data_IF_935289748936
#
_entry.id   IF_935289748936
#
_cell.length_a   1.000
_cell.length_b   1.000
_cell.length_c   1.000
_cell.angle_alpha   90.00
_cell.angle_beta   90.00
_cell.angle_gamma   90.00
#
_symmetry.space_group_name_H-M   'P 1'
#
loop_
_entity.id
_entity.type
_entity.pdbx_description
1 polymer ?
#
# COMPACT_ATOMS: atom_id res chain seq x y z
N UNK A 1 16.15 10.70 -4.87
CA UNK A 1 16.22 9.89 -5.76
C UNK A 1 15.06 8.76 -5.20
N UNK A 2 14.07 7.89 -6.12
CA UNK A 2 13.62 6.76 -5.94
C UNK A 2 14.07 5.61 -5.44
N UNK A 3 13.83 5.11 -4.00
CA UNK A 3 14.35 3.44 -3.51
C UNK A 3 13.21 2.58 -3.62
N UNK A 4 13.00 1.46 -4.46
CA UNK A 4 12.08 0.48 -4.17
C UNK A 4 11.30 0.12 -3.20
N UNK A 5 11.90 -0.47 -2.20
CA UNK A 5 12.03 -0.86 -0.82
C UNK A 5 11.42 0.26 0.22
N UNK A 6 11.68 1.31 -0.41
CA UNK A 6 10.84 2.53 0.54
C UNK A 6 9.08 2.73 -0.02
N UNK A 7 9.25 3.23 -1.19
CA UNK A 7 8.81 4.02 -2.24
C UNK A 7 7.79 3.10 -3.11
N UNK A 8 8.42 1.92 -3.47
CA UNK A 8 7.59 0.46 -4.00
C UNK A 8 6.56 0.42 -3.01
N UNK A 9 7.20 0.12 -1.91
CA UNK A 9 6.05 -0.16 -0.76
C UNK A 9 4.63 0.42 -0.37
N UNK A 10 5.23 1.64 -0.33
CA UNK A 10 4.69 2.80 -0.44
C UNK A 10 3.53 3.28 -1.03
N UNK A 11 3.33 3.07 -2.32
CA UNK A 11 2.78 2.97 -3.28
C UNK A 11 1.54 1.84 -3.81
N UNK A 12 2.19 0.72 -3.70
CA UNK A 12 1.77 -0.65 -3.75
C UNK A 12 0.66 -0.73 -2.14
N UNK A 13 0.96 -0.60 -1.40
CA UNK A 13 -0.12 -0.40 -0.43
C UNK A 13 -0.25 0.53 -0.27
N UNK A 14 -0.62 1.89 -0.22
CA UNK A 14 -1.33 2.91 -0.70
C UNK A 14 -2.13 2.47 -1.76
N UNK A 15 -1.77 1.74 -3.05
CA UNK A 15 -3.30 1.79 -3.73
C UNK A 15 -4.64 0.09 -3.34
N UNK A 16 -3.76 -0.41 -2.29
CA UNK A 16 -4.62 -1.70 -1.61
C UNK A 16 -5.16 -0.81 -0.72
N UNK A 17 -4.95 -0.05 0.07
CA UNK A 17 -5.67 0.63 0.93
C UNK A 17 -6.41 1.65 1.07
N UNK A 18 -6.83 2.05 -0.23
CA UNK A 18 -7.52 3.12 -0.99
C UNK A 18 -8.83 1.76 -1.14
N UNK A 19 -8.33 1.01 -1.72
CA UNK A 19 -10.11 -0.13 -2.34
C UNK A 19 -10.20 -0.82 -1.15
N UNK A 20 -9.04 -1.01 0.33
CA UNK A 20 -10.05 -1.50 1.62
C UNK A 20 -10.34 -0.63 1.97
N UNK A 21 -10.23 0.33 2.35
CA UNK A 21 -11.13 1.33 2.76
C UNK A 21 -12.43 1.38 2.47
N UNK A 22 -12.49 1.50 1.43
CA UNK A 22 -13.59 1.77 0.43
C UNK A 22 -14.53 0.29 0.46
N UNK A 23 -14.03 -0.94 0.43
CA UNK A 23 -14.53 -2.07 0.71
C UNK A 23 -15.34 -1.75 1.95
N UNK A 24 -14.50 -1.60 2.96
CA UNK A 24 -14.71 -1.75 4.46
C UNK A 24 -16.00 -0.12 4.72
N UNK A 25 -16.48 0.22 4.31
CA UNK A 25 -17.21 1.76 4.05
C UNK A 25 -17.16 2.37 5.16
N UNK A 26 -15.39 2.79 5.27
CA UNK A 26 -14.73 3.53 5.84
C UNK A 26 -14.44 5.13 5.26
N UNK A 27 -13.92 6.13 6.04
CA UNK A 27 -13.73 7.26 5.82
C UNK A 27 -12.06 7.39 5.82
N UNK A 28 -11.42 7.86 4.71
CA UNK A 28 -9.32 7.63 4.58
C UNK A 28 -9.41 8.66 6.15
N UNK A 29 -10.11 9.59 6.18
CA UNK A 29 -9.67 10.63 6.96
C UNK A 29 -10.12 10.68 8.58
N UNK A 30 -10.61 9.32 8.49
CA UNK A 30 -11.08 9.24 10.07
C UNK A 30 -10.40 7.93 10.68
N UNK A 31 -9.95 6.67 9.41
CA UNK A 31 -9.55 4.95 10.03
C UNK A 31 -8.21 5.34 11.33
N UNK A 32 -8.27 4.90 12.05
CA UNK A 32 -7.84 4.93 13.39
C UNK A 32 -6.39 4.36 12.95
N UNK A 33 -5.25 4.34 12.42
CA UNK A 33 -4.49 3.73 11.42
C UNK A 33 -3.12 3.04 12.86
N UNK A 34 -2.47 2.05 12.46
CA UNK A 34 -1.75 1.64 13.60
C UNK A 34 -0.65 1.48 12.30
N UNK A 35 1.06 1.36 12.68
CA UNK A 35 2.16 0.90 11.50
C UNK A 35 2.96 0.62 12.71
N UNK A 36 3.02 -0.59 13.04
CA UNK A 36 4.22 -1.72 13.17
C UNK A 36 5.42 -1.43 12.50
N UNK A 37 6.58 -0.61 13.03
CA UNK A 37 7.64 -0.51 12.66
C UNK A 37 7.92 0.79 12.04
N UNK A 38 9.18 1.35 12.23
CA UNK A 38 9.57 2.77 12.35
C UNK A 38 10.66 2.91 11.15
N UNK A 39 11.07 2.02 10.50
CA UNK A 39 12.20 1.96 9.38
C UNK A 39 11.88 2.79 8.49
N UNK A 40 12.88 3.01 7.67
CA UNK A 40 12.73 3.57 6.25
C UNK A 40 10.87 3.52 5.20
N UNK A 41 10.72 2.41 4.90
CA UNK A 41 9.52 1.85 4.05
C UNK A 41 8.37 2.53 5.13
N UNK A 42 8.25 2.10 6.41
CA UNK A 42 7.20 2.53 7.04
C UNK A 42 7.09 4.14 7.04
N UNK A 43 8.08 4.95 7.29
CA UNK A 43 8.02 6.18 7.43
C UNK A 43 7.32 6.59 5.78
N UNK A 44 8.17 6.12 4.52
CA UNK A 44 7.58 6.27 3.17
C UNK A 44 6.00 5.70 2.99
N UNK A 45 5.64 5.00 3.66
CA UNK A 45 4.03 4.54 3.65
C UNK A 45 3.50 5.32 4.41
N UNK A 46 4.10 5.48 6.06
CA UNK A 46 3.09 6.96 6.73
C UNK A 46 2.74 8.15 5.54
N UNK A 47 3.91 8.53 4.97
CA UNK A 47 3.95 9.28 4.68
C UNK A 47 2.86 9.46 3.33
N UNK A 48 2.97 8.43 2.57
CA UNK A 48 1.87 8.30 2.00
C UNK A 48 0.64 8.22 2.22
N UNK A 49 0.50 7.62 3.02
CA UNK A 49 -1.17 7.61 3.25
C UNK A 49 -1.47 8.99 3.74
N UNK A 50 -0.86 9.48 4.89
CA UNK A 50 -1.50 10.96 5.07
C UNK A 50 -1.29 11.60 3.70
N UNK A 51 -1.06 11.64 3.14
CA UNK A 51 -0.84 12.66 1.63
C UNK A 51 -2.30 11.85 0.45
N UNK A 52 -2.98 10.30 1.45
CA UNK A 52 -4.02 9.93 0.78
C UNK A 52 -5.27 10.11 1.33
N UNK A 53 -5.05 11.05 2.41
CA UNK A 53 -5.89 11.74 3.55
C UNK A 53 -6.05 11.35 4.92
N UNK A 54 -5.55 10.69 5.09
CA UNK A 54 -5.31 9.87 6.47
C UNK A 54 -4.99 10.75 7.49
N UNK A 55 -5.47 10.87 8.77
CA UNK A 55 -5.51 12.16 9.57
C UNK A 55 -4.24 11.92 10.24
N UNK A 56 -3.11 12.79 10.36
CA UNK A 56 -1.99 12.56 11.95
C UNK A 56 -2.34 12.34 12.88
N UNK A 57 -3.22 12.62 13.42
CA UNK A 57 -3.63 12.40 14.48
C UNK A 57 -4.10 11.50 15.07
N UNK A 58 -5.07 10.94 13.86
CA UNK A 58 -5.64 8.72 14.08
C UNK A 58 -4.47 8.35 13.30
N UNK A 59 -3.22 8.56 13.13
CA UNK A 59 -1.70 7.01 12.92
C UNK A 59 -1.33 6.92 14.21
N UNK A 60 -0.85 6.11 14.62
CA UNK A 60 0.22 5.52 15.56
C UNK A 60 0.93 4.43 15.03
N UNK A 61 2.61 5.24 15.30
CA UNK A 61 3.61 3.92 14.99
C UNK A 61 4.62 3.62 16.09
N UNK A 62 4.75 2.30 15.96
CA UNK A 62 5.26 1.48 16.50
C UNK A 62 7.29 1.54 16.07
N UNK A 63 8.29 1.34 17.37
CA UNK A 63 9.26 0.77 16.73
C UNK A 63 9.53 -0.29 18.01
N UNK A 64 10.51 -0.83 18.41
CA UNK A 64 10.44 -1.47 19.51
C UNK A 64 10.76 -1.06 20.57
N UNK A 65 10.59 -0.01 20.99
CA UNK A 65 10.46 0.06 22.00
C UNK A 65 8.41 0.94 22.63
N UNK A 66 7.94 0.08 21.77
CA UNK A 66 6.66 0.71 21.43
C UNK A 66 6.03 2.39 20.93
N UNK A 67 5.27 2.73 20.98
CA UNK A 67 4.30 4.00 20.63
C UNK A 67 5.73 4.66 20.78
N UNK A 68 5.66 5.70 19.15
CA UNK A 68 6.42 6.30 19.44
C UNK A 68 5.41 7.50 19.75
N UNK A 69 5.79 8.55 20.76
CA UNK A 69 5.13 9.22 21.77
C UNK A 69 5.89 10.85 21.80
N UNK A 70 5.59 11.96 21.92
CA UNK A 70 6.30 13.29 21.94
C UNK A 70 7.38 13.36 22.97
N UNK A 71 6.61 12.63 24.19
CA UNK A 71 7.47 12.36 25.44
C UNK A 71 9.13 11.43 25.80
N UNK A 72 9.25 11.06 24.62
CA UNK A 72 9.92 9.95 24.60
C UNK A 72 11.62 10.70 24.08
N UNK A 73 12.68 10.11 24.63
CA UNK A 73 13.64 10.99 24.07
C UNK A 73 14.70 10.05 23.21
N UNK A 74 15.34 10.97 22.57
CA UNK A 74 16.46 10.50 21.26
C UNK A 74 15.83 9.52 20.56
N UNK A 75 14.56 10.34 19.41
CA UNK A 75 13.88 10.15 18.51
C UNK A 75 14.91 10.82 17.41
N UNK A 76 14.89 10.11 16.34
CA UNK A 76 15.36 10.64 14.99
C UNK A 76 14.09 11.44 14.90
N UNK A 77 14.53 12.13 13.87
CA UNK A 77 13.80 13.62 13.24
C UNK A 77 12.56 12.85 12.13
N UNK A 78 12.99 11.47 11.40
CA UNK A 78 12.00 10.90 11.22
C UNK A 78 11.10 10.85 11.91
N UNK A 79 11.49 9.86 13.13
CA UNK A 79 10.45 9.25 13.95
C UNK A 79 9.54 10.42 14.61
N UNK A 80 10.53 11.54 15.07
CA UNK A 80 9.29 12.09 15.73
C UNK A 80 8.45 13.18 14.70
N UNK A 81 8.18 12.91 13.75
CA UNK A 81 7.43 13.14 12.85
C UNK A 81 6.11 12.44 12.71
N UNK A 82 6.37 11.71 13.35
CA UNK A 82 5.17 10.59 13.65
C UNK A 82 4.60 10.63 15.37
N UNK A 83 5.57 11.29 15.83
CA UNK A 83 5.38 11.29 17.36
C UNK A 83 3.82 11.71 17.93
N UNK A 84 3.39 10.65 18.47
CA UNK A 84 2.05 11.12 18.97
C UNK A 84 1.72 11.47 20.61
N UNK A 85 0.97 12.49 20.93
CA UNK A 85 0.16 12.90 22.27
C UNK A 85 -0.69 11.70 22.59
N UNK A 86 -0.49 10.78 22.98
CA UNK A 86 -1.07 9.47 23.39
C UNK A 86 -0.79 8.83 24.76
N UNK A 87 -1.71 8.04 25.43
CA UNK A 87 -1.53 7.66 27.19
C UNK A 87 -0.84 5.99 26.34
N UNK A 88 -1.05 5.62 24.98
CA UNK A 88 -0.97 4.53 25.05
C UNK A 88 0.50 4.05 24.68
N UNK A 89 0.89 3.02 25.39
CA UNK A 89 2.33 2.74 25.08
C UNK A 89 2.69 1.32 24.07
N UNK A 90 1.81 0.32 24.24
CA UNK A 90 2.24 -0.75 23.44
C UNK A 90 1.53 -0.88 22.24
N UNK A 91 1.81 -1.95 21.37
CA UNK A 91 1.05 -2.28 20.19
C UNK A 91 -0.31 -3.03 20.21
N UNK A 92 -0.48 -3.71 21.41
CA UNK A 92 -1.70 -4.15 21.73
C UNK A 92 -2.85 -3.42 22.31
N UNK A 93 -2.21 -1.70 23.19
CA UNK A 93 -3.12 -1.18 23.58
C UNK A 93 -3.90 -0.39 22.39
N UNK A 94 -2.61 0.13 21.57
CA UNK A 94 -2.82 0.51 19.70
C UNK A 94 -3.94 0.08 19.19
N UNK A 95 -4.12 -1.33 19.19
CA UNK A 95 -4.96 -1.84 17.95
C UNK A 95 -6.64 -1.81 18.69
N UNK A 96 -6.68 -1.74 20.13
CA UNK A 96 -8.08 -1.80 20.26
C UNK A 96 -8.77 -0.63 19.57
N UNK A 97 -9.61 -0.78 19.01
CA UNK A 97 -10.69 0.02 18.33
C UNK A 97 -9.73 0.44 16.62
N UNK A 98 -8.66 0.08 16.91
CA UNK A 98 -7.91 0.30 15.19
C UNK A 98 -8.97 -0.19 14.12
N UNK A 99 -9.14 0.61 12.99
CA UNK A 99 -9.47 0.45 12.02
C UNK A 99 -8.55 -0.74 10.30
N UNK A 100 -7.15 -0.01 10.94
CA UNK A 100 -6.23 -0.07 9.80
C UNK A 100 -4.73 -0.58 10.56
N UNK A 101 -4.39 -2.16 11.17
CA UNK A 101 -2.98 -2.14 10.96
C UNK A 101 -1.70 -2.61 9.51
N UNK A 102 -0.52 -1.69 9.99
CA UNK A 102 0.15 -2.06 8.80
C UNK A 102 1.48 -2.63 9.04
N UNK A 103 1.63 -3.72 8.82
CA UNK A 103 3.12 -4.45 9.36
C UNK A 103 3.95 -4.19 8.45
N UNK A 104 5.34 -3.97 8.92
CA UNK A 104 6.73 -3.38 8.60
C UNK A 104 7.67 -3.76 9.46
N UNK A 105 7.37 -4.80 9.77
CA UNK A 105 8.61 -4.86 11.31
C UNK A 105 8.86 -6.36 11.30
N UNK A 106 8.31 -7.20 12.06
CA UNK A 106 8.50 -8.16 12.13
C UNK A 106 8.08 -9.25 11.87
N UNK A 107 7.69 -10.56 12.16
CA UNK A 107 7.32 -11.94 12.00
C UNK A 107 6.45 -11.88 13.30
N UNK A 108 5.10 -12.41 13.14
CA UNK A 108 4.48 -12.98 14.75
C UNK A 108 4.56 -11.96 15.73
N UNK A 109 4.43 -11.13 15.64
CA UNK A 109 3.65 -9.67 16.62
C UNK A 109 2.44 -9.48 16.58
N UNK A 110 1.65 -9.92 15.94
CA UNK A 110 0.04 -9.69 15.90
C UNK A 110 -0.40 -10.99 16.29
N UNK A 111 -0.79 -10.70 17.55
CA UNK A 111 -2.06 -12.27 18.73
C UNK A 111 -3.42 -12.14 17.76
N UNK A 112 -3.93 -13.13 17.77
CA UNK A 112 -4.96 -13.27 17.27
C UNK A 112 -6.62 -12.29 18.38
N UNK A 113 -5.48 -12.35 19.84
CA UNK A 113 -6.73 -11.12 20.49
C UNK A 113 -6.24 -9.61 19.84
N UNK A 114 -5.09 -9.21 19.62
CA UNK A 114 -5.02 -8.06 18.96
C UNK A 114 -5.99 -8.24 18.02
N UNK A 115 -5.74 -9.12 16.73
CA UNK A 115 -6.93 -8.79 15.67
C UNK A 115 -8.18 -8.63 16.03
N UNK A 116 -8.81 -9.67 17.43
CA UNK A 116 -9.97 -9.69 18.11
C UNK A 116 -10.17 -8.44 18.06
N UNK A 117 -9.34 -7.76 19.19
CA UNK A 117 -9.86 -5.94 19.64
C UNK A 117 -9.87 -5.19 18.30
N UNK A 118 -9.69 -5.33 17.55
CA UNK A 118 -9.80 -4.35 16.00
C UNK A 118 -11.26 -3.57 15.65
N UNK A 119 -11.26 -2.55 15.16
CA UNK A 119 -12.49 -2.29 14.94
C UNK A 119 -13.51 -3.38 14.34
N UNK A 120 -14.47 -3.33 13.95
CA UNK A 120 -15.59 -4.29 12.88
C UNK A 120 -14.74 -4.02 11.51
N UNK A 121 -14.71 -4.73 10.23
CA UNK A 121 -14.36 -4.81 9.32
C UNK A 121 -12.75 -4.44 9.06
N UNK A 122 -11.92 -5.04 9.93
CA UNK A 122 -10.54 -4.01 9.60
C UNK A 122 -9.47 -4.67 8.67
N UNK A 123 -8.89 -3.83 8.41
CA UNK A 123 -8.06 -4.10 7.72
C UNK A 123 -6.30 -3.99 7.87
N UNK A 124 -5.69 -5.26 7.53
CA UNK A 124 -4.75 -6.15 7.91
C UNK A 124 -3.46 -6.26 7.10
N UNK A 125 -2.76 -5.40 6.85
CA UNK A 125 -1.31 -5.54 5.37
C UNK A 125 -0.33 -5.82 6.81
N UNK A 126 -0.37 -7.35 6.81
CA UNK A 126 0.84 -7.81 7.35
C UNK A 126 2.02 -8.25 6.33
N UNK A 127 3.18 -7.12 6.18
CA UNK A 127 4.01 -7.35 4.98
C UNK A 127 5.31 -7.68 5.42
N UNK A 128 5.69 -7.62 6.56
CA UNK A 128 6.77 -8.44 6.82
C UNK A 128 7.30 -9.83 6.32
N UNK A 129 8.55 -9.72 6.22
CA UNK A 129 9.08 -10.87 5.01
C UNK A 129 10.31 -11.68 5.82
N UNK A 130 10.44 -12.51 5.49
CA UNK A 130 9.47 -13.64 4.43
C UNK A 130 8.42 -14.12 5.70
N UNK A 131 8.13 -13.93 6.68
CA UNK A 131 7.02 -14.02 7.35
C UNK A 131 6.61 -12.97 7.89
N UNK A 132 5.00 -13.15 7.73
CA UNK A 132 4.45 -12.00 8.10
C UNK A 132 3.61 -11.55 9.55
N UNK A 133 3.35 -10.56 9.78
CA UNK A 133 2.98 -10.47 11.51
C UNK A 133 1.90 -10.61 12.05
N UNK A 134 1.56 -11.89 11.70
CA UNK A 134 0.35 -12.54 11.83
C UNK A 134 0.27 -13.69 10.93
N UNK A 135 0.13 -15.02 10.58
CA UNK A 135 -0.26 -16.33 10.18
C UNK A 135 -1.71 -15.69 9.04
N UNK A 136 -1.80 -16.10 7.92
CA UNK A 136 -2.95 -15.69 6.89
C UNK A 136 -3.88 -16.24 7.50
N UNK A 137 -4.15 -17.63 7.46
CA UNK A 137 -4.57 -18.81 8.02
C UNK A 137 -5.57 -18.42 9.28
N UNK A 138 -4.49 -18.23 10.16
CA UNK A 138 -4.54 -18.09 11.38
C UNK A 138 -5.62 -16.56 11.50
N UNK A 139 -5.49 -15.54 10.73
CA UNK A 139 -5.91 -14.14 10.86
C UNK A 139 -7.65 -14.45 9.99
N UNK A 140 -7.84 -14.97 9.16
CA UNK A 140 -8.87 -15.20 8.50
C UNK A 140 -9.66 -16.30 9.48
N UNK A 141 -9.34 -17.36 9.82
CA UNK A 141 -9.91 -18.12 11.08
C UNK A 141 -10.08 -17.45 12.25
N UNK A 142 -9.61 -16.38 12.60
CA UNK A 142 -9.73 -15.69 13.61
C UNK A 142 -10.83 -14.00 13.42
N UNK A 143 -11.36 -13.50 12.14
CA UNK A 143 -12.00 -12.50 12.07
C UNK A 143 -12.18 -13.04 10.37
N UNK A 144 -13.58 -13.11 10.50
CA UNK A 144 -13.72 -13.28 8.50
C UNK A 144 -14.03 -12.05 8.08
N UNK A 145 -14.53 -10.96 8.85
CA UNK A 145 -14.50 -9.65 8.13
C UNK A 145 -13.22 -8.71 7.54
N UNK A 146 -12.19 -9.07 8.55
CA UNK A 146 -11.00 -8.77 8.02
C UNK A 146 -10.45 -8.71 6.68
N UNK A 147 -10.20 -7.54 6.01
CA UNK A 147 -9.63 -7.46 4.65
C UNK A 147 -7.57 -7.69 4.97
N UNK A 148 -7.38 -8.53 4.69
CA UNK A 148 -6.01 -9.09 4.81
C UNK A 148 -5.47 -8.91 3.11
N UNK A 149 -4.23 -8.58 3.93
CA UNK A 149 -3.01 -8.68 2.80
C UNK A 149 -1.63 -9.09 2.94
N UNK A 150 -0.91 -9.37 2.27
CA UNK A 150 0.18 -9.70 2.67
C UNK A 150 1.68 -9.69 1.46
N UNK A 151 2.69 -9.99 1.74
CA UNK A 151 3.89 -9.78 0.68
C UNK A 151 4.10 -10.86 -0.31
N UNK A 152 3.19 -11.86 0.38
CA UNK A 152 3.61 -13.48 -0.66
C UNK A 152 2.60 -13.51 -1.16
N UNK A 153 3.26 -14.69 -2.15
CA UNK A 153 2.36 -15.12 -3.95
C UNK A 153 0.97 -16.10 -3.57
N UNK A 154 0.99 -16.48 -2.50
CA UNK A 154 0.78 -17.47 -1.84
C UNK A 154 -0.93 -17.19 -1.64
N UNK A 155 -0.78 -16.01 -1.59
CA UNK A 155 -2.30 -15.40 -0.44
C UNK A 155 -3.20 -14.49 -1.87
N UNK A 156 -4.49 -14.41 -1.25
CA UNK A 156 -5.12 -13.44 -2.22
C UNK A 156 -4.52 -11.95 -2.64
N UNK A 157 -4.38 -11.20 -1.72
CA UNK A 157 -3.65 -10.33 -2.28
C UNK A 157 -2.46 -9.66 -1.31
N UNK A 158 -1.28 -9.93 -2.92
CA UNK A 158 -0.06 -9.45 -2.71
C UNK A 158 0.19 -8.10 -2.85
N UNK A 159 0.73 -7.86 -1.76
CA UNK A 159 1.59 -6.48 -1.86
C UNK A 159 2.88 -6.60 -1.96
N UNK A 160 3.38 -6.33 -3.06
CA UNK A 160 4.79 -6.95 -4.04
C UNK A 160 4.77 -5.62 -4.28
N UNK A 161 6.41 -4.96 -4.55
CA UNK A 161 6.78 -4.14 -5.41
C UNK A 161 7.09 -4.22 -6.66
N UNK A 162 6.93 -5.20 -7.29
CA UNK A 162 7.07 -5.93 -8.53
C UNK A 162 5.45 -5.41 -9.18
N UNK A 163 4.52 -4.95 -8.73
CA UNK A 163 3.71 -4.22 -9.18
C UNK A 163 3.60 -3.08 -9.45
N UNK A 164 4.78 -2.16 -9.13
CA UNK A 164 4.86 -1.20 -9.17
C UNK A 164 6.12 -0.48 -9.96
N UNK A 165 7.27 -1.15 -9.77
CA UNK A 165 8.54 -0.81 -10.07
C UNK A 165 8.98 -0.59 -11.39
N UNK A 166 8.15 -1.74 -12.06
CA UNK A 166 8.60 -1.37 -13.52
C UNK A 166 8.31 -0.69 -14.08
N UNK A 167 6.99 -0.73 -14.01
CA UNK A 167 5.93 0.29 -14.94
C UNK A 167 6.30 1.71 -14.48
N UNK A 168 6.08 1.95 -13.08
CA UNK A 168 6.41 3.14 -12.98
C UNK A 168 7.62 3.92 -13.37
N UNK A 169 9.38 2.95 -13.30
CA UNK A 169 10.06 3.38 -14.07
C UNK A 169 10.10 4.05 -15.83
N UNK A 170 9.15 2.58 -15.69
CA UNK A 170 8.93 2.75 -17.63
C UNK A 170 8.41 3.93 -17.64
N UNK A 171 6.83 4.11 -17.07
CA UNK A 171 6.57 5.56 -17.16
C UNK A 171 7.57 6.93 -17.48
N UNK A 172 8.29 6.73 -15.84
CA UNK A 172 9.44 7.75 -16.00
C UNK A 172 10.27 7.93 -17.39
N UNK A 173 10.98 6.62 -17.66
CA UNK A 173 11.89 6.76 -18.75
C UNK A 173 11.14 7.32 -20.15
N UNK A 174 10.24 6.91 -20.26
CA UNK A 174 9.23 7.02 -21.80
C UNK A 174 8.98 8.70 -21.63
N UNK A 175 9.16 9.13 -20.73
CA UNK A 175 9.23 10.55 -21.12
C UNK A 175 10.66 11.86 -20.90
N UNK A 176 11.64 10.80 -20.35
CA UNK A 176 12.72 11.11 -20.01
C UNK A 176 12.51 12.18 -18.48
N UNK A 177 11.56 11.54 -17.79
CA UNK A 177 11.33 12.44 -16.48
C UNK A 177 12.36 12.68 -15.80
N UNK A 178 13.14 13.74 -15.40
CA UNK A 178 14.40 14.16 -14.52
C UNK A 178 14.45 13.76 -13.41
N UNK A 179 13.36 13.40 -12.46
CA UNK A 179 13.20 12.95 -11.00
C UNK A 179 11.68 12.31 -11.19
N UNK A 180 11.28 11.17 -10.36
CA UNK A 180 10.48 10.42 -9.80
C UNK A 180 9.74 11.41 -8.79
N UNK A 181 8.28 12.12 -9.03
CA UNK A 181 7.98 13.28 -8.33
C UNK A 181 6.86 12.60 -7.11
N UNK A 182 6.16 13.43 -6.43
CA UNK A 182 5.50 12.61 -5.64
C UNK A 182 4.11 12.38 -6.50
N UNK A 183 3.74 13.62 -7.24
CA UNK A 183 2.65 13.49 -8.03
C UNK A 183 2.45 12.32 -9.14
N UNK A 184 4.12 12.14 -9.38
CA UNK A 184 4.09 10.56 -10.29
C UNK A 184 3.93 9.49 -9.49
N UNK A 185 4.14 9.60 -8.12
CA UNK A 185 3.75 8.17 -7.48
C UNK A 185 2.45 8.11 -7.10
N UNK A 186 1.82 9.35 -6.63
CA UNK A 186 -0.01 9.15 -6.34
C UNK A 186 -0.39 9.14 -7.62
N UNK A 187 0.18 9.16 -9.23
CA UNK A 187 -1.02 8.57 -10.20
C UNK A 187 -0.67 7.41 -10.26
N UNK A 188 0.53 6.57 -9.64
CA UNK A 188 0.60 4.76 -9.88
C UNK A 188 -0.38 4.43 -8.76
N UNK A 189 -0.37 4.65 -7.37
CA UNK A 189 -1.23 4.68 -6.53
C UNK A 189 -2.64 4.35 -6.93
N UNK A 190 -3.20 5.51 -7.23
CA UNK A 190 -4.34 6.04 -8.23
C UNK A 190 -4.72 4.94 -9.52
N UNK A 191 -4.13 4.76 -10.50
CA UNK A 191 -4.07 3.77 -11.62
C UNK A 191 -4.09 2.06 -10.73
N UNK A 192 -3.15 1.82 -10.39
CA UNK A 192 -3.69 0.60 -9.50
C UNK A 192 -4.72 0.20 -8.96
N UNK A 193 -5.06 1.74 -8.08
CA UNK A 193 -6.44 0.81 -7.32
C UNK A 193 -7.52 0.69 -7.99
N UNK A 194 -7.71 1.73 -9.40
CA UNK A 194 -8.88 1.61 -9.91
C UNK A 194 -9.12 0.49 -11.27
N UNK A 195 -7.59 0.34 -11.56
CA UNK A 195 -7.45 -1.47 -12.11
C UNK A 195 -8.04 -2.48 -11.37
N UNK A 196 -7.46 -2.70 -9.93
CA UNK A 196 -8.34 -3.31 -9.42
C UNK A 196 -9.90 -3.57 -9.60
N UNK A 197 -10.05 -2.69 -9.96
CA UNK A 197 -12.26 -2.69 -10.18
C UNK A 197 -12.49 -2.75 -11.39
N UNK A 198 -12.06 -2.52 -12.62
CA UNK A 198 -12.35 -3.60 -13.71
C UNK A 198 -12.03 -5.01 -13.81
N UNK A 199 -13.03 -5.17 -14.86
CA UNK A 199 -13.27 -6.76 -15.46
C UNK A 199 -11.60 -7.44 -15.46
N UNK A 200 -11.37 -8.48 -14.77
CA UNK A 200 -10.04 -9.28 -14.85
C UNK A 200 -10.39 -9.92 -16.23
N UNK A 201 -8.82 -9.97 -16.77
CA UNK A 201 -8.59 -10.53 -18.26
C UNK A 201 -8.60 -12.11 -17.59
N UNK A 202 -9.38 -12.99 -18.37
CA UNK A 202 -9.51 -14.47 -18.65
C UNK A 202 -8.02 -14.79 -18.46
N UNK A 203 -7.42 -14.67 -19.10
CA UNK A 203 -6.00 -14.87 -19.30
C UNK A 203 -4.98 -14.38 -17.82
N UNK A 204 -5.41 -13.80 -16.60
CA UNK A 204 -5.07 -13.88 -15.09
C UNK A 204 -5.76 -14.79 -14.65
N UNK A 205 -7.24 -15.17 -14.71
CA UNK A 205 -7.83 -16.28 -14.35
C UNK A 205 -6.74 -17.20 -14.38
N UNK A 206 -7.06 -17.37 -15.32
CA UNK A 206 -6.10 -18.90 -15.89
C UNK A 206 -4.91 -18.97 -15.04
N UNK A 207 -4.27 -17.91 -15.17
CA UNK A 207 -2.58 -17.87 -14.47
C UNK A 207 -2.59 -18.08 -13.57
N UNK A 208 -3.64 -17.63 -12.48
CA UNK A 208 -4.12 -17.79 -11.07
C UNK A 208 -4.45 -19.00 -10.71
N UNK A 209 -5.49 -19.98 -11.85
CA UNK A 209 -6.02 -21.13 -11.60
C UNK A 209 -7.32 -20.88 -10.40
N UNK A 210 -7.67 -19.27 -10.91
CA UNK A 210 -8.72 -18.84 -10.34
C UNK A 210 -10.13 -18.94 -11.67
N UNK A 211 -11.55 -19.12 -10.60
CA UNK A 211 -12.64 -19.05 -11.46
C UNK A 211 -13.08 -17.88 -12.30
N UNK A 212 -13.05 -16.58 -11.41
CA UNK A 212 -13.55 -15.34 -11.59
C UNK A 212 -12.73 -14.25 -10.60
N UNK A 213 -11.57 -13.95 -10.77
CA UNK A 213 -11.12 -12.99 -10.01
C UNK A 213 -12.09 -11.45 -9.81
N UNK A 214 -12.64 -10.84 -9.26
CA UNK A 214 -13.35 -9.45 -9.10
C UNK A 214 -12.98 -8.61 -7.66
N UNK A 215 -13.19 -7.66 -7.73
CA UNK A 215 -13.04 -6.46 -6.72
C UNK A 215 -13.93 -6.68 -5.87
N UNK A 216 -12.81 -7.08 -4.61
CA UNK A 216 -13.96 -6.95 -3.56
C UNK A 216 -12.37 -7.86 -2.45
N UNK A 217 -12.73 -8.60 -1.02
CA UNK A 217 -11.56 -8.25 0.19
C UNK A 217 -10.64 -9.35 -0.59
N UNK A 218 -10.71 -10.26 -1.68
CA UNK A 218 -9.69 -11.07 -2.20
C UNK A 218 -8.68 -10.40 -3.19
N UNK A 219 -9.25 -9.72 -3.53
CA UNK A 219 -8.84 -8.45 -4.70
C UNK A 219 -9.06 -7.09 -4.78
N UNK A 220 -8.17 -6.79 -3.86
CA UNK A 220 -7.78 -4.98 -3.60
C UNK A 220 -6.64 -4.30 -3.97
N UNK A 221 -5.70 -5.56 -4.77
CA UNK A 221 -4.52 -4.98 -5.86
C UNK A 221 -4.60 -5.71 -7.05
N UNK A 222 -4.51 -5.20 -8.31
CA UNK A 222 -3.99 -6.26 -9.36
C UNK A 222 -2.96 -7.41 -8.93
N UNK A 223 -3.08 -8.30 -9.85
CA UNK A 223 -2.10 -9.32 -9.61
C UNK A 223 -0.55 -9.21 -10.72
N UNK A 224 0.30 -9.70 -9.97
CA UNK A 224 1.62 -9.31 -10.71
C UNK A 224 1.60 -9.97 -12.11
N UNK A 225 1.26 -10.76 -13.12
CA UNK A 225 0.81 -11.50 -14.28
C UNK A 225 -0.26 -10.63 -14.97
N UNK A 226 -1.15 -9.52 -14.02
CA UNK A 226 -2.21 -8.80 -15.40
C UNK A 226 -1.22 -7.76 -16.51
N UNK A 227 -1.57 -8.61 -17.24
CA UNK A 227 -0.99 -7.47 -18.71
C UNK A 227 -1.23 -6.03 -19.11
N UNK A 228 -2.59 -5.15 -18.02
CA UNK A 228 -2.84 -4.68 -17.93
C UNK A 228 -1.99 -3.19 -17.41
N UNK A 229 -0.77 -4.07 -16.74
CA UNK A 229 0.05 -3.12 -15.72
C UNK A 229 0.34 -2.50 -16.43
N UNK A 230 1.32 -3.13 -17.58
CA UNK A 230 2.77 -1.94 -18.41
C UNK A 230 1.63 -0.73 -19.58
N UNK A 231 0.08 -0.76 -19.18
CA UNK A 231 -0.27 0.04 -20.00
C UNK A 231 -0.55 1.24 -19.48
N UNK A 232 -1.59 0.52 -18.19
CA UNK A 232 -2.21 1.67 -17.21
C UNK A 232 -1.47 2.69 -16.12
N UNK A 233 -0.12 2.00 -15.50
CA UNK A 233 0.62 2.30 -14.87
C UNK A 233 1.77 3.51 -15.25
N UNK A 234 2.48 2.72 -16.41
CA UNK A 234 3.55 4.13 -17.24
C UNK A 234 2.80 5.03 -17.59
N UNK A 235 1.32 4.54 -18.37
CA UNK A 235 0.54 5.92 -18.81
C UNK A 235 -0.01 7.10 -17.63
N UNK A 236 0.00 6.52 -16.96
CA UNK A 236 -0.58 7.52 -15.24
C UNK A 236 0.65 8.12 -15.17
N UNK A 237 1.89 7.43 -14.76
CA UNK A 237 3.24 8.26 -14.46
C UNK A 237 3.48 9.10 -15.21
N UNK A 238 3.33 8.80 -16.44
CA UNK A 238 4.28 9.41 -17.67
C UNK A 238 3.06 10.66 -17.81
N UNK A 239 2.00 10.75 -17.60
CA UNK A 239 0.82 11.90 -17.56
C UNK A 239 1.38 13.05 -16.61
N UNK A 240 1.16 12.08 -15.27
CA UNK A 240 1.99 13.23 -14.29
C UNK A 240 3.19 13.66 -14.65
N UNK A 241 4.30 13.21 -14.79
CA UNK A 241 5.36 13.73 -15.07
C UNK A 241 5.69 14.92 -15.67
N UNK A 242 4.67 14.78 -17.19
CA UNK A 242 4.29 15.79 -18.05
C UNK A 242 4.07 17.04 -17.43
N UNK A 243 2.51 17.11 -16.73
CA UNK A 243 1.94 18.22 -15.83
C UNK A 243 2.92 18.68 -14.66
N UNK A 244 3.23 17.81 -14.05
CA UNK A 244 4.18 18.48 -13.10
C UNK A 244 5.61 18.75 -13.63
N UNK A 245 5.94 18.93 -14.84
CA UNK A 245 6.74 19.66 -15.44
C UNK A 245 8.39 19.22 -15.69
N UNK A 246 8.22 17.79 -15.38
CA UNK A 246 9.33 17.04 -14.99
C UNK A 246 9.99 16.23 -16.09
N UNK A 247 8.99 15.71 -17.68
CA UNK A 247 9.15 15.03 -18.23
C UNK A 247 10.12 15.98 -19.58
N UNK A 248 11.47 16.11 -19.94
CA UNK A 248 11.95 16.09 -20.99
C UNK A 248 11.45 15.91 -22.24
N UNK A 249 11.25 14.55 -22.14
CA UNK A 249 10.69 14.63 -23.63
C UNK A 249 8.92 14.10 -23.72
N UNK A 250 7.76 14.83 -24.01
CA UNK A 250 6.55 14.57 -23.75
C UNK A 250 5.96 13.93 -24.96
N UNK A 251 5.07 13.08 -24.40
CA UNK A 251 4.33 12.23 -25.16
C UNK A 251 2.97 12.90 -26.07
N UNK A 252 3.49 13.08 -27.49
CA UNK A 252 2.39 13.56 -28.12
C UNK A 252 1.13 13.02 -29.00
N UNK A 253 1.17 11.58 -28.90
CA UNK A 253 0.40 10.70 -29.44
C UNK A 253 0.25 9.25 -28.56
N UNK A 254 -0.52 9.57 -27.99
CA UNK A 254 -1.28 8.34 -26.43
C UNK A 254 -1.39 6.89 -27.07
N UNK A 255 -2.04 7.50 -28.11
CA UNK A 255 -2.76 5.90 -29.02
C UNK A 255 -1.50 5.43 -29.54
N UNK A 256 -0.91 6.06 -30.55
CA UNK A 256 0.60 4.92 -30.77
C UNK A 256 1.36 5.08 -29.37
N UNK A 257 1.35 5.64 -27.82
CA UNK A 257 2.32 4.83 -27.59
C UNK A 257 1.09 4.01 -26.86
N UNK A 258 0.16 3.72 -26.91
CA UNK A 258 -0.41 2.40 -25.97
C UNK A 258 -0.42 1.32 -26.81
N UNK A 259 -0.29 1.51 -28.48
CA UNK A 259 -0.53 0.49 -29.29
C UNK A 259 1.36 -0.04 -29.18
N UNK A 260 2.44 0.75 -28.91
CA UNK A 260 3.94 0.03 -28.42
C UNK A 260 4.02 -0.97 -27.15
N UNK A 261 2.66 -1.43 -26.77
CA UNK A 261 2.32 -2.84 -25.25
C UNK A 261 1.70 -3.01 -25.59
N UNK A 262 1.01 -3.40 -26.80
CA UNK A 262 -0.53 -3.83 -26.90
C UNK A 262 0.09 -4.96 -28.16
N UNK A 263 1.17 -4.74 -29.22
CA UNK A 263 0.99 -5.24 -30.47
C UNK A 263 2.02 -6.63 -30.22
#
# INVERSE_FOLDING_TARGET
VMHDDQHGTAIISGAALLNAVELAEKEMSKVKMVISGAGAAAISCARLYRALGVSPDNMMMTDSKGIIRTDRENLTTQKAEFATKTAVHTLEEALVDADVFIGLSKADIMTPAMLKSMAADPIVFAMANPNPEIDYNLAVATRNDAIMATGRSDFPNQVNNVLGFPFIFRGALDVRATKINEAMKMAAVHALAALAKETVPEQVNIAYGATKLAFGKDYIIPKPFDPRLITTVPMAVAKAAMESGVAATPIKDWNKYCLLYTS
#
